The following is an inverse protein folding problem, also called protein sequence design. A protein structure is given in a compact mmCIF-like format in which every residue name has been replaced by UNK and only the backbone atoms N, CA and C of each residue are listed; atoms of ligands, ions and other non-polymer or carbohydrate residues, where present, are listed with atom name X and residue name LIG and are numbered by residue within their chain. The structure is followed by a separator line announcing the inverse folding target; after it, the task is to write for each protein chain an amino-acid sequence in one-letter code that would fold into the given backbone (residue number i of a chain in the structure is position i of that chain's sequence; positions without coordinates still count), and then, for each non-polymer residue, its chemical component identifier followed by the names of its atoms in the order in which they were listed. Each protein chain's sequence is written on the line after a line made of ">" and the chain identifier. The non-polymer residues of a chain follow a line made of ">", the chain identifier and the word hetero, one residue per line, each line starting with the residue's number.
data_IF_036915260514
#
_entry.id   IF_036915260514
#
_cell.length_a   1.000
_cell.length_b   1.000
_cell.length_c   1.000
_cell.angle_alpha   90.00
_cell.angle_beta   90.00
_cell.angle_gamma   90.00
#
_symmetry.space_group_name_H-M   'P 1'
#
loop_
_entity.id
_entity.type
_entity.pdbx_description
1 polymer ?
#
# COMPACT_ATOMS: atom_id res chain seq x y z
N UNK A 1 4.44 3.09 -19.66
CA UNK A 1 4.46 2.53 -18.04
C UNK A 1 5.50 1.60 -17.62
N UNK A 2 5.06 0.44 -18.43
CA UNK A 2 5.89 -0.74 -18.20
C UNK A 2 7.85 -0.70 -18.20
N UNK A 3 7.85 0.66 -19.09
CA UNK A 3 9.72 0.77 -19.20
C UNK A 3 9.47 2.11 -18.01
N UNK A 4 9.01 2.89 -17.17
CA UNK A 4 8.69 3.20 -15.93
C UNK A 4 9.23 2.24 -14.82
N UNK A 5 7.81 1.22 -14.92
CA UNK A 5 8.48 -0.20 -14.00
C UNK A 5 9.70 -0.46 -13.94
N UNK A 6 9.77 -0.83 -15.06
CA UNK A 6 11.45 -1.45 -15.15
C UNK A 6 12.56 -0.78 -15.01
N UNK A 7 12.55 0.80 -15.26
CA UNK A 7 13.36 1.76 -14.62
C UNK A 7 13.75 2.21 -13.09
N UNK A 8 12.42 2.10 -12.74
CA UNK A 8 11.85 2.28 -10.77
C UNK A 8 13.09 0.74 -10.05
N UNK A 9 12.77 -0.04 -11.04
CA UNK A 9 13.38 -1.47 -10.68
C UNK A 9 14.47 -1.65 -10.70
N UNK A 10 15.01 -0.73 -11.96
CA UNK A 10 16.84 -1.40 -12.14
C UNK A 10 17.39 0.00 -11.28
N UNK A 11 16.98 1.10 -11.42
CA UNK A 11 17.43 2.53 -10.62
C UNK A 11 17.25 1.73 -8.79
N UNK A 12 16.27 1.03 -8.55
CA UNK A 12 16.29 0.77 -6.80
C UNK A 12 17.69 -0.05 -6.82
N UNK A 13 17.60 -1.06 -7.27
CA UNK A 13 18.43 -2.47 -7.35
C UNK A 13 19.75 -1.89 -7.69
N UNK A 14 20.22 -1.01 -8.92
CA UNK A 14 21.44 -0.67 -8.78
C UNK A 14 22.09 0.22 -7.35
N UNK A 15 20.71 1.00 -7.18
CA UNK A 15 21.62 2.46 -6.50
C UNK A 15 21.69 1.02 -4.44
N UNK A 16 20.88 0.47 -4.42
CA UNK A 16 20.99 -0.59 -3.67
C UNK A 16 22.34 -1.23 -3.51
N UNK A 17 22.48 -1.95 -4.87
CA UNK A 17 23.81 -2.62 -4.89
C UNK A 17 25.07 -1.88 -4.52
N UNK A 18 25.14 -0.38 -4.84
CA UNK A 18 26.03 0.45 -4.12
C UNK A 18 26.34 0.56 -2.74
N UNK A 19 25.82 0.48 -2.10
CA UNK A 19 26.27 -0.03 -0.72
C UNK A 19 26.42 -0.60 0.06
N UNK A 20 27.77 -0.40 0.75
CA UNK A 20 28.65 -1.61 2.09
C UNK A 20 27.77 -2.20 2.74
N UNK A 21 27.47 -3.63 2.48
CA UNK A 21 26.84 -4.09 3.77
C UNK A 21 27.52 -4.80 4.84
N UNK A 22 27.72 -4.75 5.90
CA UNK A 22 28.35 -5.29 7.39
C UNK A 22 27.17 -6.12 7.38
N UNK A 23 26.58 -6.56 7.23
CA UNK A 23 25.32 -7.71 7.63
C UNK A 23 24.45 -7.92 6.48
N UNK A 24 24.57 -9.55 6.52
CA UNK A 24 23.40 -10.53 5.31
C UNK A 24 22.03 -10.08 5.96
N UNK A 25 21.89 -10.02 7.37
CA UNK A 25 20.17 -9.25 7.72
C UNK A 25 20.05 -8.30 6.65
N UNK A 26 20.65 -7.13 7.00
CA UNK A 26 20.22 -5.75 6.36
C UNK A 26 20.10 -6.19 5.01
N UNK A 27 20.94 -6.78 4.26
CA UNK A 27 20.81 -6.44 2.48
C UNK A 27 19.27 -7.48 2.40
N UNK A 28 19.18 -8.57 3.03
CA UNK A 28 17.69 -9.26 3.22
C UNK A 28 16.67 -8.72 3.47
N UNK A 29 16.37 -7.78 4.43
CA UNK A 29 15.44 -6.91 4.64
C UNK A 29 15.41 -6.43 3.83
N UNK A 30 16.57 -4.86 3.53
CA UNK A 30 16.44 -4.05 2.51
C UNK A 30 16.00 -4.86 1.03
N UNK A 31 16.55 -5.79 0.45
CA UNK A 31 15.97 -6.35 -0.58
C UNK A 31 14.17 -6.94 -0.58
N UNK A 32 13.74 -7.26 0.72
CA UNK A 32 12.48 -7.33 1.13
C UNK A 32 11.83 -6.11 0.97
N UNK A 33 12.07 -5.05 1.05
CA UNK A 33 11.60 -3.65 1.18
C UNK A 33 11.65 -3.07 0.05
N UNK A 34 12.81 -3.35 -0.90
CA UNK A 34 12.68 -2.78 -2.03
C UNK A 34 11.60 -2.86 -3.02
N UNK A 35 10.90 -4.38 -2.76
CA UNK A 35 10.08 -4.35 -3.82
C UNK A 35 8.69 -3.19 -3.58
N UNK A 36 8.96 -2.46 -2.25
CA UNK A 36 8.16 -1.28 -2.40
C UNK A 36 8.10 -0.03 -3.62
N UNK A 37 9.22 -0.06 -3.83
CA UNK A 37 9.23 0.81 -5.64
C UNK A 37 8.06 0.37 -6.48
N UNK A 38 8.28 -0.96 -6.64
CA UNK A 38 7.45 -0.89 -8.00
C UNK A 38 6.28 -1.07 -7.58
N UNK A 39 5.68 -1.69 -6.40
CA UNK A 39 4.30 -1.42 -6.10
C UNK A 39 3.80 -0.44 -5.66
N UNK A 40 4.81 0.74 -5.03
CA UNK A 40 4.27 2.38 -4.94
C UNK A 40 3.98 2.89 -5.81
N UNK A 41 4.82 2.49 -7.36
CA UNK A 41 4.99 3.19 -8.27
C UNK A 41 3.79 2.69 -9.03
N UNK A 42 3.01 1.15 -8.82
CA UNK A 42 2.02 1.02 -9.53
C UNK A 42 0.64 1.36 -8.70
N UNK A 43 0.57 1.33 -7.32
CA UNK A 43 -0.41 2.18 -6.64
C UNK A 43 -0.72 3.83 -7.40
N UNK A 44 0.82 4.77 -7.20
CA UNK A 44 0.78 5.83 -7.66
C UNK A 44 -0.05 6.26 -8.99
N UNK A 45 0.27 5.07 -9.99
CA UNK A 45 -0.34 4.99 -11.22
C UNK A 45 -1.73 4.69 -11.29
N UNK A 46 -2.15 3.62 -10.91
CA UNK A 46 -3.93 3.45 -10.58
C UNK A 46 -4.37 4.76 -9.80
N UNK A 47 -4.06 5.67 -9.02
CA UNK A 47 -4.61 6.32 -8.25
C UNK A 47 -4.81 7.77 -9.27
N UNK A 48 -3.79 8.16 -10.09
CA UNK A 48 -3.53 9.09 -11.03
C UNK A 48 -5.03 8.41 -12.17
N UNK A 49 -4.72 7.16 -12.45
CA UNK A 49 -5.88 7.07 -13.14
C UNK A 49 -6.74 7.00 -12.95
N UNK A 50 -7.38 6.70 -11.81
CA UNK A 50 -8.55 6.90 -10.93
C UNK A 50 -8.85 8.42 -10.52
N UNK A 51 -8.49 8.85 -10.32
CA UNK A 51 -8.48 10.54 -9.99
C UNK A 51 -8.65 11.45 -11.18
N UNK A 52 -8.25 10.76 -12.52
CA UNK A 52 -8.24 11.30 -13.62
C UNK A 52 -9.55 10.84 -14.75
N UNK A 53 -10.10 9.93 -14.13
CA UNK A 53 -11.77 9.42 -14.04
C UNK A 53 -11.33 8.88 -15.72
N UNK A 54 -9.99 8.01 -15.93
CA UNK A 54 -9.55 7.10 -16.32
C UNK A 54 -9.92 5.44 -16.16
N UNK A 55 -10.33 5.24 -14.99
CA UNK A 55 -9.97 3.85 -14.44
C UNK A 55 -11.84 3.57 -13.83
N UNK A 56 -12.36 2.81 -13.22
CA UNK A 56 -13.56 2.24 -13.23
C UNK A 56 -14.46 3.18 -11.74
N UNK A 57 -15.85 3.44 -11.91
CA UNK A 57 -16.37 3.53 -11.09
C UNK A 57 -15.90 3.44 -9.17
N UNK A 58 -15.47 1.79 -9.08
CA UNK A 58 -15.32 1.38 -8.17
C UNK A 58 -13.77 2.05 -7.58
N UNK A 59 -12.89 2.00 -8.69
CA UNK A 59 -11.65 2.51 -8.06
C UNK A 59 -11.56 3.99 -7.61
N UNK A 60 -12.61 4.75 -8.57
CA UNK A 60 -12.65 6.31 -8.06
C UNK A 60 -13.34 5.94 -6.61
N UNK A 61 -14.06 5.83 -6.22
CA UNK A 61 -14.76 5.62 -5.07
C UNK A 61 -13.54 5.56 -3.93
N UNK A 62 -12.67 3.99 -4.40
CA UNK A 62 -12.15 3.63 -3.13
C UNK A 62 -10.89 4.53 -2.99
N UNK A 63 -10.12 5.56 -4.21
CA UNK A 63 -9.08 6.22 -4.29
C UNK A 63 -9.69 7.47 -3.86
N UNK A 64 -10.99 7.99 -3.79
CA UNK A 64 -11.66 9.19 -3.57
C UNK A 64 -11.76 8.90 -1.88
N UNK A 65 -11.94 7.72 -1.28
CA UNK A 65 -12.16 8.04 0.44
C UNK A 65 -10.19 8.00 0.83
N UNK A 66 -9.46 7.74 -0.07
CA UNK A 66 -7.83 8.24 0.07
C UNK A 66 -7.87 9.43 0.04
N UNK A 67 -8.74 10.46 -1.13
CA UNK A 67 -7.50 11.42 -1.30
C UNK A 67 -7.30 12.12 -0.72
N UNK A 68 -8.36 12.74 0.63
CA UNK A 68 -7.86 13.57 1.50
C UNK A 68 -6.52 13.40 1.99
N UNK A 69 -6.32 12.06 2.00
CA UNK A 69 -4.94 11.99 3.18
C UNK A 69 -3.66 11.94 2.18
N UNK A 70 -4.00 11.41 1.26
CA UNK A 70 -3.02 11.64 -0.48
C UNK A 70 -2.92 13.32 -0.20
N UNK A 71 -4.00 14.23 -0.64
CA UNK A 71 -3.49 15.56 -0.52
C UNK A 71 -2.59 16.28 0.68
N UNK A 72 -3.08 15.89 1.57
CA UNK A 72 -2.40 16.49 2.87
C UNK A 72 -1.10 15.94 2.94
N UNK A 73 -0.41 14.44 2.74
CA UNK A 73 0.54 14.25 3.07
C UNK A 73 1.67 15.21 1.33
N UNK A 74 0.93 15.13 0.59
CA UNK A 74 1.19 15.72 -0.80
C UNK A 74 2.00 17.75 -0.18
N UNK A 75 0.84 18.14 0.33
CA UNK A 75 0.61 19.34 0.52
C UNK A 75 1.89 19.65 2.11
N UNK A 76 1.65 18.87 2.63
CA UNK A 76 2.80 18.59 3.87
C UNK A 76 4.03 18.65 3.35
N UNK A 77 4.31 17.38 2.25
CA UNK A 77 5.59 17.25 1.74
C UNK A 77 6.09 18.54 0.78
N UNK A 78 5.23 19.21 0.06
CA UNK A 78 5.73 20.31 -0.82
C UNK A 78 6.23 21.57 0.30
N UNK A 79 5.14 21.57 1.33
CA UNK A 79 5.20 22.63 2.68
C UNK A 79 6.59 22.72 3.12
N UNK A 80 7.17 21.40 3.36
CA UNK A 80 8.57 20.70 4.06
C UNK A 80 9.53 21.45 3.27
N UNK A 81 9.43 20.92 1.53
CA UNK A 81 10.23 21.38 0.37
C UNK A 81 10.65 22.88 0.67
N UNK A 82 9.37 23.60 0.41
CA UNK A 82 8.95 25.01 0.64
C UNK A 82 10.22 25.72 1.84
N UNK A 83 10.20 25.26 3.05
CA UNK A 83 11.10 25.74 4.10
C UNK A 83 12.47 25.15 4.22
N UNK A 84 12.68 23.96 3.66
CA UNK A 84 14.27 23.39 3.08
C UNK A 84 14.59 24.72 2.52
N UNK A 85 13.68 24.67 1.32
CA UNK A 85 14.98 25.81 -0.08
C UNK A 85 15.09 27.16 1.19
N UNK A 86 14.17 27.70 1.55
CA UNK A 86 14.04 29.13 2.38
C UNK A 86 14.86 29.11 3.45
N UNK A 87 15.20 28.04 4.17
CA UNK A 87 16.23 27.98 5.59
C UNK A 87 17.12 28.36 5.27
N UNK A 88 17.91 28.91 5.95
CA UNK A 88 19.60 28.79 6.18
C UNK A 88 19.95 27.51 6.99
N UNK A 89 19.29 26.62 7.24
CA UNK A 89 20.01 25.35 7.77
C UNK A 89 20.77 24.41 6.55
N UNK A 90 21.84 24.30 6.76
CA UNK A 90 22.13 22.96 5.48
C UNK A 90 21.07 22.05 6.14
N UNK A 91 20.91 21.00 4.71
CA UNK A 91 19.78 20.04 5.00
C UNK A 91 21.21 18.71 4.65
N UNK A 92 20.86 17.92 5.12
CA UNK A 92 21.42 16.67 5.39
C UNK A 92 20.28 15.42 5.10
N UNK A 93 20.79 14.87 3.65
CA UNK A 93 20.13 13.65 3.57
C UNK A 93 20.01 12.49 4.39
N UNK A 94 20.53 12.71 5.41
CA UNK A 94 20.15 11.76 6.33
C UNK A 94 19.32 12.31 7.64
N UNK A 95 18.45 13.10 7.43
CA UNK A 95 17.77 14.03 8.15
C UNK A 95 16.20 12.65 8.16
N UNK A 96 15.21 12.67 8.83
CA UNK A 96 14.38 11.53 9.11
C UNK A 96 13.18 12.14 8.50
N UNK A 97 13.26 12.98 7.55
CA UNK A 97 11.97 13.47 7.18
C UNK A 97 10.73 13.31 6.17
N UNK A 98 12.04 12.59 5.37
CA UNK A 98 11.31 11.44 4.13
C UNK A 98 10.60 10.28 4.61
N UNK A 99 11.06 9.74 5.62
CA UNK A 99 10.53 8.79 6.14
C UNK A 99 9.17 8.97 6.67
N UNK A 100 10.05 10.11 7.96
CA UNK A 100 8.58 10.40 8.80
C UNK A 100 7.14 11.01 8.39
N UNK A 101 7.72 11.10 6.93
CA UNK A 101 6.44 11.59 6.72
C UNK A 101 5.69 10.63 5.93
N UNK A 102 5.99 9.39 6.39
CA UNK A 102 5.10 8.49 5.57
C UNK A 102 4.53 7.50 7.21
N UNK A 103 4.73 8.00 8.10
CA UNK A 103 4.81 7.63 9.46
C UNK A 103 2.72 7.46 9.68
N UNK A 104 2.31 8.79 9.44
CA UNK A 104 1.07 8.83 8.82
C UNK A 104 0.09 7.25 8.53
N UNK A 105 0.48 6.73 7.04
CA UNK A 105 0.25 6.01 6.50
C UNK A 105 -0.01 4.65 7.21
N UNK A 106 1.08 4.44 7.79
CA UNK A 106 1.58 3.04 8.85
C UNK A 106 0.24 3.02 10.19
N UNK A 107 0.34 4.33 10.83
CA UNK A 107 -0.98 4.71 11.77
C UNK A 107 -2.68 4.40 10.73
N UNK A 108 -2.17 4.96 9.88
CA UNK A 108 -3.93 4.75 9.41
C UNK A 108 -4.22 3.29 8.80
N UNK A 109 -3.19 2.71 8.16
CA UNK A 109 -2.86 1.43 7.88
C UNK A 109 -3.76 0.59 8.97
N UNK A 110 -3.33 0.47 10.37
CA UNK A 110 -3.29 -0.24 11.40
C UNK A 110 -4.33 -0.15 11.76
N UNK A 111 -5.32 1.43 12.28
CA UNK A 111 -6.16 1.55 12.00
C UNK A 111 -7.53 1.16 11.40
N UNK A 112 -7.29 0.86 9.70
CA UNK A 112 -7.87 -0.05 8.97
C UNK A 112 -8.16 -1.47 9.47
N UNK A 113 -6.78 -1.98 10.05
CA UNK A 113 -7.03 -3.24 10.08
C UNK A 113 -7.61 -3.76 11.46
N UNK A 114 -7.77 -2.39 12.31
CA UNK A 114 -8.46 -2.74 13.82
C UNK A 114 -10.25 -2.45 13.31
N UNK A 115 -10.62 -2.34 12.29
CA UNK A 115 -11.80 -1.71 11.98
C UNK A 115 -12.18 -3.28 10.99
N UNK A 116 -11.52 -3.63 10.62
CA UNK A 116 -11.52 -5.35 9.74
C UNK A 116 -12.25 -6.32 10.96
N UNK A 117 -11.68 -6.32 12.32
CA UNK A 117 -12.14 -6.95 12.91
C UNK A 117 -13.75 -6.87 13.32
N UNK A 118 -14.44 -5.77 13.26
CA UNK A 118 -15.83 -5.28 13.66
C UNK A 118 -16.51 -6.25 12.22
N UNK A 119 -16.22 -5.26 11.21
CA UNK A 119 -16.63 -5.96 9.93
C UNK A 119 -17.24 -7.05 9.73
N UNK A 120 -18.59 -7.58 8.88
CA UNK A 120 -18.95 -8.52 8.75
C UNK A 120 -19.27 -8.57 6.98
N UNK A 121 -19.11 -9.72 6.32
CA UNK A 121 -19.12 -9.95 5.46
C UNK A 121 -20.71 -11.24 5.50
N UNK A 122 -21.51 -10.77 4.61
CA UNK A 122 -23.22 -11.51 4.26
C UNK A 122 -23.18 -11.65 6.14
N UNK A 123 -22.99 -10.88 7.28
CA UNK A 123 -23.03 -11.43 8.64
C UNK A 123 -22.47 -12.27 9.47
N UNK A 124 -21.35 -12.29 8.45
CA UNK A 124 -19.89 -13.44 8.94
C UNK A 124 -19.08 -12.57 9.52
N UNK A 125 -18.14 -12.49 10.56
CA UNK A 125 -16.70 -11.97 10.90
C UNK A 125 -15.83 -12.72 9.97
N UNK A 126 -14.46 -11.76 9.82
CA UNK A 126 -13.41 -12.73 9.79
C UNK A 126 -12.81 -13.43 10.56
N UNK A 127 -11.82 -13.87 10.58
CA UNK A 127 -11.46 -15.19 10.89
C UNK A 127 -10.40 -14.24 12.18
N UNK A 128 -10.75 -14.55 13.46
CA UNK A 128 -10.09 -13.72 14.56
C UNK A 128 -8.42 -13.63 14.52
N UNK A 129 -7.85 -15.33 14.31
CA UNK A 129 -6.53 -15.29 13.83
C UNK A 129 -5.98 -15.10 12.31
N UNK A 130 -6.84 -14.39 11.47
CA UNK A 130 -6.13 -13.52 10.40
C UNK A 130 -6.25 -12.06 10.93
N UNK A 131 -7.19 -11.94 11.29
CA UNK A 131 -7.08 -9.90 11.73
C UNK A 131 -6.07 -9.83 12.62
N UNK A 132 -6.07 -10.55 13.42
CA UNK A 132 -4.70 -10.91 14.65
C UNK A 132 -3.00 -10.75 13.80
N UNK A 133 -3.40 -11.79 12.70
CA UNK A 133 -2.01 -11.93 12.10
C UNK A 133 -1.85 -10.47 11.40
N UNK A 134 -2.79 -9.96 10.71
CA UNK A 134 -2.48 -8.34 9.50
C UNK A 134 -1.78 -7.66 10.19
N UNK A 135 -2.69 -7.54 11.63
CA UNK A 135 -2.26 -6.16 12.95
C UNK A 135 -0.63 -6.68 13.28
N UNK A 136 -0.34 -7.75 13.74
CA UNK A 136 0.95 -8.17 13.79
C UNK A 136 1.84 -7.93 13.19
N UNK A 137 1.88 -8.24 11.74
CA UNK A 137 2.39 -7.84 10.31
C UNK A 137 2.91 -6.38 10.46
N UNK A 138 1.38 -5.55 10.96
CA UNK A 138 1.41 -4.44 10.46
C UNK A 138 2.56 -3.60 11.73
N UNK A 139 2.58 -4.23 12.75
CA UNK A 139 3.07 -3.79 13.96
C UNK A 139 4.71 -4.20 14.05
N UNK A 140 5.03 -5.13 13.29
CA UNK A 140 6.84 -5.39 13.44
C UNK A 140 7.04 -4.50 11.84
N UNK A 141 6.51 -4.62 11.05
CA UNK A 141 6.71 -3.62 9.62
C UNK A 141 6.82 -2.18 10.50
N UNK A 142 5.81 -2.02 11.80
CA UNK A 142 5.71 -0.54 11.92
C UNK A 142 7.33 -0.63 13.20
N UNK A 143 7.72 -1.85 13.52
CA UNK A 143 9.11 -2.12 14.59
C UNK A 143 10.49 -1.77 13.44
N UNK A 144 10.33 -2.34 12.31
CA UNK A 144 11.65 -2.65 11.43
C UNK A 144 11.44 -1.17 11.11
N UNK A 145 10.62 -0.47 11.08
CA UNK A 145 10.27 1.54 10.30
C UNK A 145 11.29 2.48 11.26
N UNK A 146 10.66 1.94 12.68
CA UNK A 146 11.32 2.74 13.83
C UNK A 146 13.33 2.35 13.85
N UNK A 147 13.33 1.55 13.66
CA UNK A 147 14.79 0.57 13.87
C UNK A 147 15.46 1.16 12.67
N UNK A 148 14.55 1.86 11.66
CA UNK A 148 15.59 2.20 10.33
C UNK A 148 15.79 3.77 10.76
N UNK A 149 14.73 4.11 10.94
CA UNK A 149 14.74 5.58 11.94
C UNK A 149 15.47 6.10 12.54
N UNK A 150 16.26 5.06 13.35
CA UNK A 150 17.14 4.93 14.79
C UNK A 150 18.34 5.46 14.19
N UNK A 151 18.32 4.11 13.44
CA UNK A 151 19.82 4.12 12.47
C UNK A 151 20.17 5.28 11.88
N UNK A 152 19.09 5.74 10.84
CA UNK A 152 19.32 6.74 10.39
C UNK A 152 19.70 8.21 11.16
N UNK A 153 18.93 8.52 12.04
CA UNK A 153 18.87 9.67 13.17
C UNK A 153 20.67 9.43 13.94
N UNK A 154 20.93 8.05 13.70
CA UNK A 154 22.17 8.01 14.68
C UNK A 154 23.56 8.07 13.40
N UNK A 155 23.28 8.39 13.04
CA UNK A 155 24.28 8.63 11.43
C UNK A 155 24.99 7.04 11.11
N UNK A 156 24.40 6.18 11.22
CA UNK A 156 24.78 4.38 10.91
C UNK A 156 24.75 4.63 9.74
N UNK A 157 24.64 5.24 8.58
CA UNK A 157 24.40 5.30 7.01
C UNK A 157 24.94 6.35 6.40
N UNK A 158 26.02 6.08 5.10
CA UNK A 158 25.86 7.38 4.69
C UNK A 158 25.07 8.05 3.83
N UNK A 159 25.06 9.60 3.40
CA UNK A 159 23.83 10.14 3.02
C UNK A 159 23.12 10.07 1.71
N UNK A 160 23.83 9.09 0.90
CA UNK A 160 22.83 8.24 -0.28
C UNK A 160 21.97 7.02 -0.11
N UNK A 161 22.88 6.31 1.37
CA UNK A 161 21.86 5.51 1.85
C UNK A 161 20.98 5.33 2.42
N UNK A 162 20.89 6.90 3.19
CA UNK A 162 19.81 7.29 4.34
C UNK A 162 19.00 7.64 3.40
N UNK A 163 19.13 8.26 2.19
CA UNK A 163 17.75 8.96 1.09
C UNK A 163 16.94 7.52 0.52
N UNK A 164 18.04 6.40 0.08
CA UNK A 164 17.25 5.53 -0.26
C UNK A 164 16.58 4.75 0.59
N UNK A 165 16.73 4.79 1.86
CA UNK A 165 16.40 3.66 2.97
C UNK A 165 14.83 4.70 3.23
N UNK A 166 14.87 5.75 3.13
CA UNK A 166 13.71 6.88 3.62
C UNK A 166 12.84 6.47 2.65
N UNK A 167 13.60 6.71 1.24
CA UNK A 167 12.20 6.94 -0.07
C UNK A 167 11.52 5.17 0.44
N UNK A 168 12.32 4.14 0.38
CA UNK A 168 12.03 2.81 0.66
C UNK A 168 10.51 2.60 1.55
N UNK A 169 11.05 3.31 3.20
CA UNK A 169 10.24 3.52 3.75
C UNK A 169 8.88 3.96 3.68
N UNK A 170 8.94 5.38 2.93
CA UNK A 170 8.07 5.78 2.53
C UNK A 170 6.88 5.16 1.48
N UNK A 171 7.43 4.82 0.80
CA UNK A 171 6.69 4.00 -0.28
C UNK A 171 6.07 2.51 0.23
N UNK A 172 7.01 2.15 1.55
CA UNK A 172 6.42 1.01 2.25
C UNK A 172 5.05 1.34 2.77
N UNK A 173 5.22 2.10 3.25
CA UNK A 173 4.69 2.77 4.08
C UNK A 173 3.32 3.32 3.53
N UNK A 174 2.84 3.44 1.90
CA UNK A 174 1.84 4.21 1.24
C UNK A 174 1.46 2.31 0.95
N UNK A 175 2.12 1.97 0.54
CA UNK A 175 1.72 0.60 -0.31
C UNK A 175 0.76 -0.03 1.20
N UNK A 176 1.61 -0.16 2.19
CA UNK A 176 0.62 -1.16 3.59
C UNK A 176 -0.78 -0.16 3.67
N UNK A 177 -0.81 1.05 3.74
CA UNK A 177 -1.74 1.69 3.78
C UNK A 177 -2.92 1.60 2.81
N UNK A 178 -2.29 1.57 1.63
CA UNK A 178 -3.17 0.89 0.64
C UNK A 178 -3.54 -0.08 0.29
N UNK A 179 -3.21 -1.28 0.94
CA UNK A 179 -3.52 -2.76 0.99
C UNK A 179 -4.57 -2.92 2.25
N UNK A 180 -4.00 -1.77 3.27
CA UNK A 180 -5.19 -2.04 4.46
C UNK A 180 -6.73 -1.46 4.07
N UNK A 181 -6.43 -0.61 3.63
CA UNK A 181 -8.07 0.38 3.28
C UNK A 181 -8.71 -0.70 1.85
N UNK A 182 -7.83 -1.09 1.17
CA UNK A 182 -7.98 -1.85 0.33
C UNK A 182 -9.21 -2.96 0.44
N UNK A 183 -8.73 -3.78 1.75
CA UNK A 183 -9.16 -4.60 2.04
C UNK A 183 -10.11 -4.28 2.90
N UNK A 184 -10.54 -2.89 3.99
CA UNK A 184 -11.89 -2.42 4.42
C UNK A 184 -12.63 -2.09 3.60
N UNK A 185 -12.40 -1.77 2.09
CA UNK A 185 -13.06 -1.18 0.70
C UNK A 185 -13.93 -2.53 0.70
N UNK A 186 -13.36 -3.11 -0.11
CA UNK A 186 -13.88 -4.44 -0.30
C UNK A 186 -14.82 -5.15 0.67
N UNK A 187 -14.36 -5.16 1.96
CA UNK A 187 -15.28 -6.14 2.66
C UNK A 187 -17.03 -5.15 3.04
N UNK A 188 -16.38 -3.85 2.82
CA UNK A 188 -17.37 -2.56 3.40
C UNK A 188 -18.55 -2.51 1.73
N UNK A 189 -18.14 -2.66 0.71
CA UNK A 189 -18.78 -2.66 -0.39
C UNK A 189 -19.04 -4.48 -0.86
N UNK A 190 -18.67 -5.49 0.01
CA UNK A 190 -18.91 -6.77 0.02
C UNK A 190 -18.92 -7.03 -2.22
N UNK A 191 -18.26 -6.47 -2.29
CA UNK A 191 -17.99 -6.32 -4.05
C UNK A 191 -15.97 -6.31 -4.34
N UNK A 192 -15.55 -7.08 -5.20
CA UNK A 192 -13.94 -6.86 -5.74
C UNK A 192 -14.24 -6.55 -7.37
N UNK A 193 -13.69 -5.41 -7.41
CA UNK A 193 -13.30 -5.23 -9.06
C UNK A 193 -11.63 -4.88 -9.33
N UNK A 194 -11.50 -5.34 -10.14
CA UNK A 194 -9.77 -5.56 -10.77
C UNK A 194 -9.69 -4.14 -11.21
N UNK A 195 -8.57 -3.44 -10.93
CA UNK A 195 -8.19 -1.98 -11.82
C UNK A 195 -7.85 -2.19 -13.24
N UNK A 196 -9.05 -1.69 -14.09
CA UNK A 196 -8.74 -1.43 -15.69
C UNK A 196 -7.00 -1.72 -15.83
N UNK A 197 -6.34 0.06 -14.91
CA UNK A 197 -5.22 0.54 -15.40
C UNK A 197 -4.20 -0.59 -14.84
N UNK A 198 -4.37 -1.04 -13.92
CA UNK A 198 -2.75 -2.11 -13.40
C UNK A 198 -3.21 -3.58 -14.90
N UNK A 199 -4.63 -4.09 -14.58
CA UNK A 199 -4.84 -5.10 -15.56
C UNK A 199 -3.95 -4.95 -17.09
N UNK A 200 -4.34 -3.33 -17.99
CA UNK A 200 -3.26 -3.08 -18.72
C UNK A 200 -1.72 -2.97 -18.92
N UNK A 201 -1.69 -2.79 -17.54
CA UNK A 201 -0.49 -3.03 -17.21
C UNK A 201 0.07 -3.96 -16.97
N UNK A 202 -0.60 -5.41 -16.86
CA UNK A 202 -0.03 -6.44 -16.61
C UNK A 202 0.06 -6.94 -18.04
N UNK A 203 -0.97 -7.21 -18.64
CA UNK A 203 -0.88 -7.87 -19.75
C UNK A 203 0.22 -6.75 -21.22
N UNK A 204 0.54 -5.99 -21.01
CA UNK A 204 1.70 -5.34 -21.77
C UNK A 204 3.03 -5.63 -21.44
N UNK A 205 2.99 -6.48 -20.51
CA UNK A 205 4.61 -7.05 -20.19
C UNK A 205 4.63 -8.99 -20.71
N UNK A 206 5.51 -9.42 -21.50
CA UNK A 206 4.78 -11.01 -21.78
C UNK A 206 4.99 -11.91 -20.60
N UNK A 207 6.31 -11.43 -19.44
CA UNK A 207 6.32 -12.67 -18.41
C UNK A 207 5.41 -12.85 -17.51
N UNK A 208 4.56 -11.77 -17.59
CA UNK A 208 3.04 -11.46 -16.22
C UNK A 208 2.02 -11.49 -16.78
N UNK A 209 1.74 -11.63 -18.30
CA UNK A 209 0.26 -12.27 -18.56
C UNK A 209 -0.02 -13.73 -18.24
N UNK A 210 -1.44 -13.12 -17.42
CA UNK A 210 -1.87 -14.62 -16.72
C UNK A 210 -2.35 -14.27 -15.32
N UNK A 211 -1.08 -13.84 -14.57
CA UNK A 211 -1.09 -13.84 -13.41
C UNK A 211 -2.50 -12.70 -13.10
N UNK A 212 -2.02 -11.71 -13.66
CA UNK A 212 -3.15 -11.13 -12.90
C UNK A 212 -4.68 -11.11 -13.78
N UNK A 213 -4.77 -11.75 -14.39
CA UNK A 213 -5.79 -12.19 -15.40
C UNK A 213 -6.90 -13.47 -14.11
N UNK A 214 -6.01 -14.27 -13.52
CA UNK A 214 -6.23 -15.15 -12.22
C UNK A 214 -7.17 -14.45 -11.58
N UNK A 215 -6.30 -13.06 -10.65
CA UNK A 215 -7.05 -12.46 -9.61
C UNK A 215 -8.41 -12.11 -10.43
N UNK A 216 -8.75 -11.46 -11.49
CA UNK A 216 -9.97 -11.03 -12.11
C UNK A 216 -11.27 -12.42 -11.70
N UNK A 217 -10.34 -13.39 -11.92
CA UNK A 217 -11.25 -14.46 -12.17
C UNK A 217 -11.77 -15.45 -10.43
N UNK A 218 -10.89 -15.05 -9.98
CA UNK A 218 -10.64 -14.54 -8.43
C UNK A 218 -11.92 -13.62 -7.86
N UNK A 219 -11.67 -12.57 -8.53
CA UNK A 219 -12.49 -11.34 -8.15
C UNK A 219 -13.75 -11.50 -8.53
N UNK A 220 -14.37 -12.41 -9.45
CA UNK A 220 -16.01 -12.91 -9.77
C UNK A 220 -16.24 -13.71 -9.51
N UNK A 221 -15.14 -15.21 -8.60
CA UNK A 221 -15.87 -15.93 -8.38
C UNK A 221 -16.27 -15.50 -6.47
N UNK A 222 -15.21 -14.76 -6.16
CA UNK A 222 -15.61 -13.76 -4.82
C UNK A 222 -17.01 -12.97 -4.99
N UNK A 223 -17.52 -12.31 -5.79
CA UNK A 223 -18.27 -11.69 -6.47
C UNK A 223 -19.67 -12.55 -6.48
N UNK A 224 -19.59 -13.87 -6.90
CA UNK A 224 -20.70 -14.32 -7.13
C UNK A 224 -21.38 -15.26 -5.83
N UNK A 225 -20.10 -15.52 -4.94
CA UNK A 225 -20.22 -16.42 -3.41
C UNK A 225 -20.95 -15.21 -2.84
N UNK A 226 -20.60 -14.00 -2.75
CA UNK A 226 -21.41 -13.36 -1.71
C UNK A 226 -22.97 -12.49 -2.27
N UNK A 227 -22.97 -13.04 -3.46
CA UNK A 227 -24.36 -12.60 -4.31
C UNK A 227 -25.41 -13.32 -3.88
N UNK A 228 -24.68 -14.88 -4.05
CA UNK A 228 -25.75 -16.47 -3.31
C UNK A 228 -25.79 -16.32 -1.89
N UNK A 229 -24.84 -15.73 -1.34
CA UNK A 229 -24.79 -16.14 0.29
C UNK A 229 -25.97 -14.94 0.59
N UNK A 230 -25.77 -13.70 0.20
CA UNK A 230 -26.62 -12.54 0.52
C UNK A 230 -28.06 -13.17 -0.31
N UNK A 231 -28.35 -13.54 -1.14
CA UNK A 231 -29.53 -13.98 -1.54
C UNK A 231 -30.52 -15.19 -0.51
N UNK A 232 -29.61 -16.35 0.22
CA UNK A 232 -29.86 -17.13 0.88
C UNK A 232 -30.70 -16.38 2.24
N UNK A 233 -29.90 -15.31 2.50
CA UNK A 233 -29.77 -14.57 3.70
C UNK A 233 -31.41 -13.98 3.31
N UNK A 234 -31.34 -13.37 2.49
CA UNK A 234 -33.42 -12.75 2.10
C UNK A 234 -34.32 -13.85 2.04
N UNK A 235 -33.99 -15.24 1.43
CA UNK A 235 -34.69 -15.92 1.95
C UNK A 235 -35.02 -16.18 3.13
N UNK A 236 -33.92 -16.81 3.98
CA UNK A 236 -34.26 -17.27 5.45
C UNK A 236 -34.97 -15.96 5.93
N UNK A 237 -34.93 -14.55 6.27
CA UNK A 237 -35.71 -13.58 7.09
C UNK A 237 -36.97 -13.73 5.76
N UNK A 238 -37.23 -13.76 5.37
CA UNK A 238 -39.08 -13.81 4.42
C UNK A 238 -39.45 -14.88 4.88
N UNK A 239 -38.75 -16.11 4.85
CA UNK A 239 -39.25 -17.26 5.93
C UNK A 239 -39.58 -17.16 7.29
N UNK A 240 -38.50 -16.27 8.02
CA UNK A 240 -38.58 -15.85 9.80
C UNK A 240 -40.28 -14.79 9.75
N UNK A 241 -40.25 -14.03 8.57
CA UNK A 241 -41.35 -13.36 8.65
C UNK A 241 -42.73 -13.79 8.58
N UNK A 242 -42.61 -14.80 7.47
CA UNK A 242 -44.31 -15.74 7.47
C UNK A 242 -44.56 -16.28 8.64
N UNK A 243 -44.20 -16.52 9.56
CA UNK A 243 -44.35 -17.58 10.73
C UNK A 243 -44.28 -16.46 11.90
#
# INVERSE_FOLDING_TARGET
>A
MKYILFFVAAASTLWQLSFQYHSWWNFFLLSAISVSWILGTVYTYDCIQALTGRSSPYYREFYGELNKDFCIALLSGLSLTFIINISSADYSLSSIDIAFAGFPFLLLSVYDSFALQKRKIVGVRLPKAMTRSMIGLQLFIIGVFNYYLIQINSGAFAPAESLWIQITLLLTALCVCVFSHQMVFILTKQRMEISPAILGLFESIKMSRGVYRQAGEMAEQWNKIVFDKKLEQRKKKAKKHKH
#
